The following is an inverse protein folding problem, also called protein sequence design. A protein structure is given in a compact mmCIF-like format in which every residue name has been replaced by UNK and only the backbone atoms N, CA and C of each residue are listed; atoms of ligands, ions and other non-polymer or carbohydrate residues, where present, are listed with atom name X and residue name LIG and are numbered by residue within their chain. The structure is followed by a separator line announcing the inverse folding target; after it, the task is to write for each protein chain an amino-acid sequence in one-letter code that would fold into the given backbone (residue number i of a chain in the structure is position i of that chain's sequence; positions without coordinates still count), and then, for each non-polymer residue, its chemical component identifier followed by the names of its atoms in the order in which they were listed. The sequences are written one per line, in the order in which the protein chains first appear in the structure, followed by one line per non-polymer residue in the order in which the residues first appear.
data_IF_302806034721
#
_entry.id   IF_302806034721
#
_cell.length_a   1.000
_cell.length_b   1.000
_cell.length_c   1.000
_cell.angle_alpha   90.00
_cell.angle_beta   90.00
_cell.angle_gamma   90.00
#
_symmetry.space_group_name_H-M   'P 1'
#
loop_
_entity.id
_entity.type
_entity.pdbx_description
1 polymer ?
#
# COMPACT_ATOMS: atom_id res chain seq x y z
N UNK A 1 22.18 -46.82 -27.34
CA UNK A 1 23.25 -46.56 -26.10
C UNK A 1 22.39 -46.74 -24.89
N UNK A 2 22.15 -47.98 -24.10
CA UNK A 2 23.05 -48.15 -23.18
C UNK A 2 23.35 -47.38 -21.59
N UNK A 3 22.16 -47.61 -20.87
CA UNK A 3 22.82 -48.37 -19.76
C UNK A 3 23.52 -47.60 -18.80
N UNK A 4 22.75 -47.33 -17.62
CA UNK A 4 22.20 -48.34 -15.85
C UNK A 4 21.91 -47.73 -15.14
N UNK A 5 21.27 -47.54 -13.99
CA UNK A 5 20.77 -49.09 -12.84
C UNK A 5 21.90 -48.60 -11.88
N UNK A 6 21.01 -48.43 -10.56
CA UNK A 6 21.02 -49.49 -9.21
C UNK A 6 20.31 -48.42 -8.02
N UNK A 7 19.33 -48.88 -7.57
CA UNK A 7 18.83 -50.14 -6.37
C UNK A 7 20.01 -50.18 -5.11
N UNK A 8 18.93 -50.16 -4.11
CA UNK A 8 19.07 -50.93 -3.23
C UNK A 8 18.12 -50.48 -1.85
N UNK A 9 16.56 -50.72 -1.71
CA UNK A 9 15.94 -52.52 -0.98
C UNK A 9 16.98 -52.96 0.17
N UNK A 10 16.11 -52.63 1.55
CA UNK A 10 16.66 -53.43 2.55
C UNK A 10 15.49 -53.09 3.29
N UNK A 11 14.34 -54.06 4.01
CA UNK A 11 13.61 -54.28 4.43
C UNK A 11 13.54 -55.56 5.31
N UNK A 12 12.53 -55.92 6.15
CA UNK A 12 12.69 -56.52 7.65
C UNK A 12 12.97 -57.76 8.06
N UNK A 13 13.48 -58.22 9.57
CA UNK A 13 13.22 -59.05 10.17
C UNK A 13 13.09 -59.15 11.71
N UNK A 14 12.17 -59.92 12.39
CA UNK A 14 11.83 -60.53 13.42
C UNK A 14 11.89 -60.22 14.85
N UNK A 15 10.74 -60.53 15.64
CA UNK A 15 10.46 -60.91 17.13
C UNK A 15 11.15 -62.36 17.69
N UNK A 16 11.43 -62.82 18.88
CA UNK A 16 10.10 -62.58 19.80
C UNK A 16 10.63 -62.63 21.53
N UNK A 17 8.92 -62.51 22.12
CA UNK A 17 8.93 -63.40 23.27
C UNK A 17 10.23 -62.92 24.93
N UNK A 18 9.09 -62.41 25.99
CA UNK A 18 9.40 -62.66 27.20
C UNK A 18 8.55 -62.49 28.30
N UNK A 19 7.58 -63.11 28.88
CA UNK A 19 7.20 -62.98 29.41
C UNK A 19 7.53 -62.61 30.84
N UNK A 20 7.07 -61.49 32.12
CA UNK A 20 7.15 -61.95 33.75
C UNK A 20 6.11 -61.24 34.73
N UNK A 21 5.03 -61.59 34.92
CA UNK A 21 4.10 -61.36 35.53
C UNK A 21 5.03 -61.43 37.17
N UNK A 22 4.62 -60.60 37.79
CA UNK A 22 4.84 -60.00 39.30
C UNK A 22 3.81 -59.35 39.77
N UNK A 23 2.96 -59.95 40.96
CA UNK A 23 1.93 -59.89 41.69
C UNK A 23 2.67 -59.73 42.89
N UNK A 24 2.39 -58.97 43.33
CA UNK A 24 2.98 -58.31 45.01
C UNK A 24 2.49 -57.35 45.86
N UNK A 25 1.52 -57.94 46.75
CA UNK A 25 0.88 -57.19 47.62
C UNK A 25 2.04 -56.77 48.53
N UNK A 26 2.09 -55.74 49.42
CA UNK A 26 2.02 -55.15 50.92
C UNK A 26 1.90 -53.99 50.72
N UNK A 27 0.78 -53.94 51.91
CA UNK A 27 0.85 -52.74 52.77
C UNK A 27 1.58 -51.18 52.89
N UNK A 28 0.58 -50.33 53.75
CA UNK A 28 0.51 -48.96 53.16
C UNK A 28 1.56 -48.45 54.58
N UNK A 29 1.98 -47.24 54.30
CA UNK A 29 2.45 -46.24 54.80
C UNK A 29 2.48 -45.04 54.13
N UNK A 30 1.98 -43.29 55.24
CA UNK A 30 1.42 -42.66 54.82
C UNK A 30 2.36 -41.61 54.01
N UNK A 31 2.60 -41.18 52.92
CA UNK A 31 3.00 -39.88 52.37
C UNK A 31 1.74 -38.75 52.08
N UNK A 32 2.58 -37.92 52.99
CA UNK A 32 1.97 -36.59 53.30
C UNK A 32 1.98 -35.72 51.56
N UNK A 33 1.05 -35.07 51.29
CA UNK A 33 0.22 -34.57 49.86
C UNK A 33 1.48 -33.55 49.80
N UNK A 34 2.26 -33.79 49.08
CA UNK A 34 3.02 -32.80 48.42
C UNK A 34 2.58 -32.50 47.39
N UNK A 35 1.46 -31.34 47.73
CA UNK A 35 1.16 -30.35 46.67
C UNK A 35 2.11 -29.68 45.52
N UNK A 36 2.91 -30.42 44.59
CA UNK A 36 3.87 -30.22 43.61
C UNK A 36 2.94 -28.85 42.62
N UNK A 37 3.59 -28.00 42.78
CA UNK A 37 3.58 -26.13 42.03
C UNK A 37 3.46 -26.76 40.75
N UNK A 38 2.20 -27.32 39.83
CA UNK A 38 2.22 -27.29 38.35
C UNK A 38 1.11 -26.73 37.67
N UNK A 39 0.85 -25.75 37.70
CA UNK A 39 -0.34 -24.78 36.92
C UNK A 39 0.17 -23.52 36.39
N UNK A 40 1.28 -22.93 36.79
CA UNK A 40 1.62 -21.60 36.41
C UNK A 40 2.34 -21.27 34.81
N UNK A 41 2.19 -22.31 34.06
CA UNK A 41 3.29 -22.44 32.74
C UNK A 41 2.65 -21.52 31.47
N UNK A 42 0.92 -21.32 31.99
CA UNK A 42 0.05 -21.02 31.06
C UNK A 42 0.22 -19.05 30.02
N UNK A 43 0.95 -18.85 30.42
CA UNK A 43 1.38 -17.16 30.65
C UNK A 43 2.25 -16.60 28.76
N UNK A 44 1.86 -17.25 28.56
CA UNK A 44 3.13 -17.03 27.14
C UNK A 44 3.03 -17.03 26.11
N UNK A 45 1.42 -17.06 25.59
CA UNK A 45 1.24 -16.64 23.80
C UNK A 45 1.20 -15.30 23.57
N UNK A 46 0.97 -14.48 24.73
CA UNK A 46 0.14 -12.98 24.44
C UNK A 46 1.90 -11.96 24.06
N UNK A 47 2.69 -12.13 24.27
CA UNK A 47 3.92 -11.39 24.78
C UNK A 47 4.41 -11.39 23.08
N UNK A 48 4.56 -12.76 22.20
CA UNK A 48 4.81 -12.60 20.53
C UNK A 48 4.09 -12.08 20.11
N UNK A 49 2.91 -11.58 20.27
CA UNK A 49 1.64 -11.08 19.01
C UNK A 49 2.09 -10.36 19.14
N UNK A 50 2.64 -9.08 20.33
CA UNK A 50 2.73 -7.61 20.67
C UNK A 50 4.09 -7.31 19.89
N UNK A 51 4.92 -8.20 20.18
CA UNK A 51 6.56 -8.21 18.92
C UNK A 51 6.11 -8.03 17.75
N UNK A 52 4.85 -8.96 17.41
CA UNK A 52 4.62 -8.75 15.80
C UNK A 52 4.25 -7.64 15.53
N UNK A 53 3.26 -7.03 16.56
CA UNK A 53 2.86 -5.78 16.30
C UNK A 53 3.39 -5.00 16.21
N UNK A 54 4.40 -4.84 16.69
CA UNK A 54 5.36 -3.33 17.16
C UNK A 54 6.39 -3.86 15.73
N UNK A 55 7.12 -4.65 15.35
CA UNK A 55 7.70 -4.76 14.06
C UNK A 55 6.85 -4.13 12.91
N UNK A 56 5.34 -4.45 12.61
CA UNK A 56 4.94 -4.03 11.67
C UNK A 56 4.77 -2.92 11.70
N UNK A 57 4.27 -2.24 13.17
CA UNK A 57 3.83 -0.55 12.89
C UNK A 57 5.55 -0.10 13.06
N UNK A 58 6.77 -0.53 13.29
CA UNK A 58 7.86 0.34 12.73
C UNK A 58 7.85 0.01 11.38
N UNK A 59 7.46 -1.03 10.62
CA UNK A 59 7.72 -1.22 8.97
C UNK A 59 7.04 0.07 8.73
N UNK A 60 5.75 -0.18 8.84
CA UNK A 60 4.91 1.39 8.40
C UNK A 60 5.35 2.91 8.53
N UNK A 61 5.67 2.87 9.89
CA UNK A 61 6.67 4.15 10.24
C UNK A 61 7.81 4.11 9.04
N UNK A 62 8.56 3.39 8.59
CA UNK A 62 9.95 4.09 7.69
C UNK A 62 9.27 3.91 6.77
N UNK A 63 8.46 3.22 5.96
CA UNK A 63 7.82 3.51 4.55
C UNK A 63 7.10 4.51 4.41
N UNK A 64 6.33 4.87 5.37
CA UNK A 64 5.57 6.74 5.68
C UNK A 64 6.65 7.85 5.74
N UNK A 65 8.15 7.52 6.25
CA UNK A 65 8.61 8.75 6.10
C UNK A 65 9.29 8.73 5.07
N UNK A 66 10.01 7.47 3.91
CA UNK A 66 10.84 7.59 2.52
C UNK A 66 9.74 8.06 1.72
N UNK A 67 7.85 7.93 2.30
CA UNK A 67 6.95 8.76 0.77
C UNK A 67 7.10 10.18 1.50
N UNK A 68 7.79 10.47 2.75
CA UNK A 68 7.53 11.97 2.96
C UNK A 68 9.10 12.75 2.05
N UNK A 69 10.39 12.49 1.96
CA UNK A 69 11.01 12.34 0.82
C UNK A 69 11.26 12.25 -0.77
N UNK A 70 10.22 11.81 -0.73
CA UNK A 70 10.33 11.42 -2.60
C UNK A 70 10.50 12.41 -3.46
N UNK A 71 11.65 12.11 -4.55
CA UNK A 71 11.97 12.95 -5.14
C UNK A 71 11.26 14.04 -6.09
N UNK A 72 11.64 14.86 -7.09
CA UNK A 72 10.72 15.68 -8.07
C UNK A 72 10.24 14.69 -9.54
N UNK A 73 8.83 14.97 -9.39
CA UNK A 73 8.37 14.41 -10.04
C UNK A 73 8.39 14.56 -11.85
N UNK A 74 9.12 13.59 -12.28
CA UNK A 74 9.38 13.05 -13.97
C UNK A 74 8.15 13.73 -14.57
N UNK A 75 6.79 13.86 -14.47
CA UNK A 75 5.69 14.65 -15.00
C UNK A 75 6.13 16.27 -15.32
N UNK A 76 6.06 16.50 -14.22
CA UNK A 76 6.38 18.39 -13.79
C UNK A 76 7.38 18.40 -15.33
N UNK A 77 8.81 17.51 -15.12
CA UNK A 77 10.04 17.97 -16.24
C UNK A 77 8.75 17.98 -17.48
N UNK A 78 8.26 16.45 -18.12
CA UNK A 78 7.46 16.85 -19.05
C UNK A 78 6.60 17.48 -19.28
N UNK A 79 5.40 17.79 -18.58
CA UNK A 79 5.10 19.13 -18.43
C UNK A 79 5.40 20.49 -19.03
N UNK A 80 6.13 20.81 -18.13
CA UNK A 80 7.23 22.10 -18.57
C UNK A 80 8.16 21.86 -19.69
N UNK A 81 8.07 20.91 -20.94
CA UNK A 81 8.60 21.22 -21.41
C UNK A 81 7.89 21.61 -22.82
N UNK A 82 6.68 21.30 -22.47
CA UNK A 82 5.48 21.32 -23.35
C UNK A 82 4.82 23.23 -23.05
N UNK A 83 5.61 24.28 -22.19
CA UNK A 83 5.45 24.94 -21.53
C UNK A 83 4.03 25.00 -21.07
N UNK A 84 3.40 24.29 -20.60
CA UNK A 84 2.00 24.40 -19.82
C UNK A 84 2.43 24.91 -18.28
N UNK A 85 2.03 26.24 -18.27
CA UNK A 85 2.56 27.90 -17.35
C UNK A 85 1.42 27.12 -15.99
N UNK A 86 0.26 26.39 -15.61
CA UNK A 86 -0.54 25.69 -14.76
C UNK A 86 -0.54 24.56 -14.16
N UNK A 87 0.40 23.53 -14.42
CA UNK A 87 0.34 21.89 -14.40
C UNK A 87 0.80 21.59 -12.74
N UNK A 88 1.04 22.85 -11.64
CA UNK A 88 1.58 22.58 -10.32
C UNK A 88 1.09 21.99 -9.36
N UNK A 89 -0.58 21.84 -9.52
CA UNK A 89 -1.11 21.29 -8.84
C UNK A 89 -1.06 19.08 -9.32
N UNK A 90 -0.40 18.81 -9.92
CA UNK A 90 -0.61 17.82 -10.51
C UNK A 90 0.31 16.88 -10.49
N UNK A 91 1.50 17.39 -9.79
CA UNK A 91 2.32 16.73 -8.55
C UNK A 91 2.38 16.85 -7.25
N UNK A 92 1.55 17.84 -6.93
CA UNK A 92 1.09 18.12 -5.57
C UNK A 92 0.47 16.75 -4.89
N UNK A 93 1.15 15.99 -4.21
CA UNK A 93 0.84 15.04 -3.44
C UNK A 93 1.33 15.73 -1.99
N UNK A 94 0.89 16.99 -1.90
CA UNK A 94 0.75 17.23 -0.59
C UNK A 94 -0.26 16.89 0.35
N UNK A 95 -1.44 16.23 -0.50
CA UNK A 95 -2.73 16.10 0.68
C UNK A 95 -2.21 14.07 0.57
N UNK A 96 -1.74 13.67 0.32
CA UNK A 96 -1.46 12.22 0.01
C UNK A 96 0.74 12.58 0.70
N UNK A 97 1.06 13.53 1.20
CA UNK A 97 2.01 13.77 2.13
C UNK A 97 1.79 14.33 3.62
N UNK A 98 0.95 15.16 3.79
CA UNK A 98 0.36 15.25 4.86
C UNK A 98 -0.67 14.31 5.65
N UNK A 99 -1.33 13.01 4.99
CA UNK A 99 -1.81 12.15 5.44
C UNK A 99 -0.69 11.21 5.69
N UNK A 100 0.44 10.57 4.76
CA UNK A 100 1.53 10.04 5.42
C UNK A 100 2.33 10.28 6.84
N UNK A 101 2.40 11.89 6.71
CA UNK A 101 3.03 12.11 8.19
C UNK A 101 2.40 12.08 9.22
N UNK A 102 0.69 12.58 8.90
CA UNK A 102 -0.37 11.79 9.72
C UNK A 102 -0.05 10.04 10.51
N UNK A 103 -0.23 9.41 9.49
CA UNK A 103 -0.07 7.81 9.88
C UNK A 103 1.14 7.92 10.22
N UNK A 104 2.19 8.45 10.05
CA UNK A 104 3.79 8.03 10.81
C UNK A 104 3.44 8.45 11.88
N UNK A 105 3.13 9.71 12.30
CA UNK A 105 3.24 10.18 13.99
C UNK A 105 1.78 9.56 14.56
N UNK A 106 0.78 8.51 14.20
CA UNK A 106 0.03 7.59 14.91
C UNK A 106 0.64 6.65 14.58
N UNK A 107 1.38 5.87 13.68
CA UNK A 107 2.06 4.75 14.11
C UNK A 107 3.18 4.81 15.09
N UNK A 108 3.78 6.00 14.91
CA UNK A 108 4.64 6.06 16.52
C UNK A 108 4.11 6.26 17.88
N UNK A 109 2.98 6.68 17.52
CA UNK A 109 2.05 7.32 19.08
C UNK A 109 1.32 5.46 19.37
N UNK A 110 0.81 4.45 18.32
CA UNK A 110 0.74 3.31 18.58
C UNK A 110 2.13 2.45 19.23
N UNK A 111 2.90 2.49 18.60
CA UNK A 111 4.32 1.78 18.94
C UNK A 111 4.57 2.01 20.67
N UNK A 112 4.31 3.33 20.70
CA UNK A 112 4.86 4.47 22.43
C UNK A 112 3.15 2.97 23.00
N UNK A 113 2.12 3.42 22.70
CA UNK A 113 1.09 2.64 23.81
C UNK A 113 1.19 1.37 23.58
N UNK A 114 1.41 0.44 22.26
CA UNK A 114 1.68 -0.95 22.81
C UNK A 114 2.84 -1.18 23.82
N UNK A 115 4.15 -0.28 23.79
CA UNK A 115 5.47 -0.96 24.06
C UNK A 115 5.19 -0.87 25.78
N UNK A 116 4.38 0.83 25.94
CA UNK A 116 3.52 1.16 27.58
C UNK A 116 3.21 -0.53 27.93
N UNK A 117 2.26 -1.22 27.43
CA UNK A 117 1.43 -2.69 28.30
C UNK A 117 2.80 -3.49 28.27
N UNK A 118 3.46 -3.57 26.99
CA UNK A 118 4.32 -5.19 27.28
C UNK A 118 5.31 -4.70 28.50
N UNK A 119 6.06 -3.14 28.85
CA UNK A 119 6.54 -3.06 29.95
C UNK A 119 6.17 -2.76 31.41
N UNK A 120 4.54 -2.56 31.29
CA UNK A 120 3.83 -2.54 33.03
C UNK A 120 2.46 -3.30 32.73
N UNK A 121 2.50 -4.01 32.00
CA UNK A 121 1.70 -5.57 32.16
C UNK A 121 2.26 -6.09 33.65
N UNK A 122 3.50 -6.57 33.02
CA UNK A 122 4.10 -7.68 33.81
C UNK A 122 4.56 -6.99 35.85
N UNK A 123 4.78 -5.50 35.47
CA UNK A 123 4.78 -4.95 36.70
C UNK A 123 4.18 -4.48 37.44
N UNK A 124 2.65 -4.19 37.22
CA UNK A 124 1.24 -3.45 37.37
C UNK A 124 0.98 -5.35 37.40
N UNK A 125 1.04 -6.13 37.04
CA UNK A 125 0.59 -7.62 37.50
C UNK A 125 1.24 -7.98 38.55
N UNK A 126 2.42 -7.89 38.81
CA UNK A 126 3.22 -8.54 39.86
C UNK A 126 3.21 -7.42 41.33
N UNK A 127 2.79 -6.37 41.30
CA UNK A 127 2.41 -5.35 42.32
C UNK A 127 1.38 -4.99 42.78
N UNK A 128 0.86 -5.14 41.86
CA UNK A 128 -0.65 -4.05 42.12
C UNK A 128 -1.46 -4.93 41.77
N UNK A 129 -1.82 -5.55 41.16
CA UNK A 129 -2.70 -6.53 40.24
C UNK A 129 -3.24 -7.66 41.53
N UNK A 130 -2.13 -8.40 42.12
CA UNK A 130 -2.15 -9.51 43.02
C UNK A 130 -2.65 -8.98 44.45
N UNK A 131 -2.69 -7.63 44.65
CA UNK A 131 -2.84 -7.19 46.25
C UNK A 131 -4.22 -6.43 45.61
N UNK A 132 -4.62 -5.62 44.53
CA UNK A 132 -5.97 -5.47 44.42
C UNK A 132 -6.42 -5.53 42.93
N UNK A 133 -7.26 -6.66 43.22
CA UNK A 133 -8.06 -6.97 41.78
C UNK A 133 -9.12 -6.20 41.05
N UNK A 134 -9.98 -5.55 41.53
CA UNK A 134 -10.35 -4.25 40.55
C UNK A 134 -9.66 -3.48 40.00
N UNK A 135 -8.46 -3.28 40.22
CA UNK A 135 -7.25 -2.09 39.38
C UNK A 135 -7.53 -3.20 38.22
N UNK A 136 -7.16 -4.24 38.14
CA UNK A 136 -7.04 -5.19 36.53
C UNK A 136 -8.07 -4.67 36.01
N UNK A 137 -9.38 -5.15 36.35
CA UNK A 137 -10.86 -4.12 35.25
C UNK A 137 -10.18 -3.31 34.84
N UNK A 138 -9.72 -1.87 35.67
CA UNK A 138 -9.91 -0.77 35.28
C UNK A 138 -8.72 -0.59 34.15
N UNK A 139 -8.05 -1.32 34.23
CA UNK A 139 -6.51 -0.93 33.48
C UNK A 139 -7.03 -1.48 32.39
N UNK A 140 -7.53 -2.42 31.97
CA UNK A 140 -7.94 -3.28 30.65
C UNK A 140 -8.93 -2.15 30.32
N UNK A 141 -9.93 -2.37 31.22
CA UNK A 141 -11.15 -1.30 30.72
C UNK A 141 -10.76 0.00 29.66
N UNK A 142 -9.38 0.79 30.33
CA UNK A 142 -8.88 2.25 29.98
C UNK A 142 -8.03 1.47 28.52
N UNK A 143 -7.42 0.76 28.43
CA UNK A 143 -6.77 0.59 27.47
C UNK A 143 -7.68 -0.45 25.99
N UNK A 144 -8.65 -1.14 26.35
CA UNK A 144 -9.64 -1.07 25.66
C UNK A 144 -10.42 -0.05 24.63
N UNK A 145 -10.54 1.48 25.68
CA UNK A 145 -11.06 2.31 24.58
C UNK A 145 -10.03 3.06 24.05
N UNK A 146 -9.00 3.36 24.77
CA UNK A 146 -7.64 3.96 24.14
C UNK A 146 -7.19 3.21 22.86
N UNK A 147 -7.28 1.65 22.72
CA UNK A 147 -7.45 1.21 21.13
C UNK A 147 -8.15 0.80 20.60
N UNK A 148 -9.29 0.99 20.67
CA UNK A 148 -10.38 1.61 20.10
C UNK A 148 -10.49 2.91 19.39
N UNK A 149 -10.21 4.10 20.13
CA UNK A 149 -9.37 5.25 19.34
C UNK A 149 -8.70 4.99 18.47
N UNK A 150 -7.32 4.53 18.87
CA UNK A 150 -6.00 4.27 17.72
C UNK A 150 -6.86 3.91 16.58
N UNK A 151 -8.11 2.63 16.38
CA UNK A 151 -8.28 2.06 15.31
C UNK A 151 -9.17 2.67 14.34
N UNK A 152 -10.10 3.75 15.35
CA UNK A 152 -10.82 4.99 14.35
C UNK A 152 -10.41 5.74 13.58
N UNK A 153 -8.91 6.04 14.42
CA UNK A 153 -8.26 6.75 13.70
C UNK A 153 -7.35 6.29 12.54
N UNK A 154 -6.96 5.06 12.69
CA UNK A 154 -6.13 4.62 11.67
C UNK A 154 -7.12 4.24 9.85
N UNK A 155 -8.79 3.67 10.60
CA UNK A 155 -9.42 3.52 9.74
C UNK A 155 -10.53 4.89 8.94
N UNK A 156 -10.35 6.12 9.37
CA UNK A 156 -10.08 7.72 9.14
C UNK A 156 -9.61 7.87 8.12
N UNK A 157 -7.80 7.57 8.56
CA UNK A 157 -6.92 8.22 7.17
C UNK A 157 -6.78 7.05 6.36
N UNK A 158 -7.27 5.59 6.30
CA UNK A 158 -6.86 5.19 5.04
C UNK A 158 -8.29 5.05 4.17
N UNK A 159 -9.75 5.83 4.81
CA UNK A 159 -10.29 5.97 4.14
C UNK A 159 -10.28 7.26 3.63
N UNK A 160 -9.24 8.54 4.23
CA UNK A 160 -8.56 9.64 3.05
C UNK A 160 -7.88 9.70 2.49
N UNK A 161 -6.82 8.24 2.96
CA UNK A 161 -6.02 8.00 1.58
C UNK A 161 -6.68 7.28 0.35
N UNK A 162 -7.54 6.69 0.62
CA UNK A 162 -8.52 5.72 -0.73
C UNK A 162 -9.42 7.27 -1.36
N UNK A 163 -9.77 7.94 -0.72
CA UNK A 163 -10.59 9.17 -1.25
C UNK A 163 -9.74 9.99 -2.29
N UNK A 164 -8.83 10.50 -1.62
CA UNK A 164 -7.77 10.92 -2.15
C UNK A 164 -7.26 10.70 -3.77
N UNK A 165 -6.54 9.09 -3.36
CA UNK A 165 -6.40 8.55 -4.56
C UNK A 165 -7.67 8.50 -5.59
N UNK A 166 -8.54 8.35 -5.58
CA UNK A 166 -9.84 7.84 -6.33
C UNK A 166 -10.22 9.65 -6.95
N UNK A 167 -9.82 10.69 -6.24
CA UNK A 167 -9.98 11.82 -6.50
C UNK A 167 -9.46 12.96 -7.45
N UNK A 168 -8.16 13.08 -6.59
CA UNK A 168 -7.39 13.67 -7.31
C UNK A 168 -6.57 13.18 -8.59
N UNK A 169 -6.78 11.60 -8.81
CA UNK A 169 -6.25 11.40 -10.24
C UNK A 169 -7.52 12.11 -11.27
N UNK A 170 -8.61 11.10 -11.29
CA UNK A 170 -9.56 11.88 -12.34
C UNK A 170 -9.37 13.20 -13.11
N UNK A 171 -9.73 14.01 -11.47
CA UNK A 171 -10.10 15.66 -11.69
C UNK A 171 -8.77 16.40 -12.63
N UNK A 172 -7.45 15.66 -11.95
CA UNK A 172 -6.05 16.10 -12.58
C UNK A 172 -5.98 15.94 -13.92
N UNK A 173 -6.53 14.80 -14.47
CA UNK A 173 -6.16 14.02 -15.69
C UNK A 173 -6.98 14.89 -16.73
N UNK A 174 -8.43 14.98 -16.30
CA UNK A 174 -9.33 15.80 -17.21
C UNK A 174 -8.54 17.50 -17.57
N UNK A 175 -8.41 17.80 -16.63
CA UNK A 175 -8.08 19.59 -16.35
C UNK A 175 -6.92 19.39 -17.31
N UNK A 176 -5.67 18.09 -16.64
CA UNK A 176 -4.60 18.15 -17.61
C UNK A 176 -4.67 17.94 -18.91
N UNK A 177 -5.53 17.00 -19.60
CA UNK A 177 -5.84 16.58 -21.03
C UNK A 177 -6.29 18.09 -21.70
N UNK A 178 -7.31 18.75 -21.09
CA UNK A 178 -7.81 20.09 -21.14
C UNK A 178 -6.71 21.00 -22.19
N UNK A 179 -5.80 21.16 -20.76
CA UNK A 179 -5.09 22.04 -20.90
C UNK A 179 -3.80 21.84 -22.06
N UNK A 180 -3.49 20.68 -22.13
CA UNK A 180 -2.60 20.34 -23.43
C UNK A 180 -3.30 20.59 -24.83
N UNK A 181 -4.68 20.18 -25.05
CA UNK A 181 -5.12 20.14 -26.23
C UNK A 181 -5.36 21.81 -26.06
N UNK A 182 -5.94 22.78 -25.16
CA UNK A 182 -5.76 24.35 -25.38
C UNK A 182 -4.87 24.93 -25.84
N UNK A 183 -3.56 24.11 -25.12
CA UNK A 183 -2.09 24.76 -25.73
C UNK A 183 -1.65 24.18 -27.01
N UNK A 184 -1.83 22.93 -27.48
CA UNK A 184 -1.73 22.45 -28.60
C UNK A 184 -2.52 23.04 -29.65
N UNK A 185 -3.83 23.55 -29.41
CA UNK A 185 -4.77 24.13 -30.37
C UNK A 185 -4.18 26.02 -30.58
N UNK A 186 -3.59 26.16 -30.20
CA UNK A 186 -4.08 27.97 -29.51
C UNK A 186 -1.91 28.20 -30.52
N UNK A 187 -1.27 27.28 -30.20
CA UNK A 187 0.19 27.66 -30.37
C UNK A 187 0.98 26.53 -31.31
N UNK A 188 0.39 25.41 -31.08
CA UNK A 188 1.12 24.30 -32.74
C UNK A 188 1.10 25.13 -33.90
N UNK A 189 1.80 25.37 -34.75
CA UNK A 189 1.98 26.13 -36.18
C UNK A 189 2.88 25.48 -37.13
N UNK A 190 3.84 24.52 -36.91
CA UNK A 190 4.65 23.75 -37.26
C UNK A 190 5.34 22.40 -37.43
N UNK A 191 4.93 21.49 -37.70
CA UNK A 191 5.51 20.08 -37.66
C UNK A 191 6.90 19.78 -38.31
N UNK A 192 7.89 21.06 -37.83
CA UNK A 192 9.05 21.30 -38.40
C UNK A 192 10.29 21.09 -36.92
N UNK A 193 10.90 20.31 -36.52
CA UNK A 193 12.23 20.47 -35.46
C UNK A 193 12.95 22.00 -35.29
N UNK A 194 13.11 22.33 -36.61
CA UNK A 194 14.15 23.41 -37.06
C UNK A 194 13.16 24.72 -37.30
N UNK A 195 12.23 24.75 -36.56
CA UNK A 195 11.33 25.82 -37.40
C UNK A 195 11.81 27.07 -36.02
N UNK A 196 11.54 28.17 -36.07
CA UNK A 196 11.67 29.41 -35.17
C UNK A 196 10.91 29.73 -34.23
N UNK A 197 9.76 28.27 -34.29
CA UNK A 197 8.32 28.72 -33.22
C UNK A 197 8.91 27.46 -31.93
N UNK A 198 9.14 28.33 -31.51
CA UNK A 198 9.49 27.65 -30.01
C UNK A 198 8.44 26.84 -29.27
N UNK A 199 6.95 26.96 -29.27
CA UNK A 199 6.37 25.95 -28.83
C UNK A 199 5.85 24.42 -29.53
N UNK A 200 5.74 25.06 -31.14
CA UNK A 200 5.33 24.01 -32.04
C UNK A 200 7.12 23.04 -32.40
N UNK A 201 8.22 23.90 -32.33
CA UNK A 201 8.90 22.73 -31.64
C UNK A 201 9.35 21.98 -30.17
N UNK A 202 9.11 22.67 -28.89
CA UNK A 202 8.38 21.91 -27.80
C UNK A 202 7.57 20.60 -28.12
N UNK A 203 6.22 20.65 -28.45
CA UNK A 203 5.77 19.42 -28.70
C UNK A 203 6.11 18.46 -29.56
N UNK A 204 6.93 19.07 -30.81
CA UNK A 204 7.35 17.83 -31.94
C UNK A 204 8.44 17.18 -31.43
N UNK A 205 9.46 18.28 -30.33
CA UNK A 205 10.48 17.33 -29.42
C UNK A 205 9.65 16.75 -28.22
N UNK A 206 8.63 16.58 -27.50
CA UNK A 206 7.57 15.74 -26.92
C UNK A 206 7.17 15.17 -27.16
N UNK A 207 6.60 14.95 -28.92
CA UNK A 207 6.25 13.81 -29.45
C UNK A 207 7.22 12.62 -29.66
N UNK A 208 8.21 13.18 -29.61
CA UNK A 208 9.64 12.31 -30.27
C UNK A 208 10.26 12.10 -28.66
N UNK A 209 10.39 12.45 -27.90
CA UNK A 209 10.96 11.76 -26.39
C UNK A 209 10.40 10.97 -25.79
N UNK A 210 8.72 11.54 -25.63
CA UNK A 210 8.04 10.65 -25.12
C UNK A 210 7.20 9.68 -25.91
N UNK A 211 7.34 9.43 -27.08
CA UNK A 211 6.56 8.61 -27.70
C UNK A 211 5.27 8.34 -28.36
N UNK A 212 5.05 9.42 -28.35
CA UNK A 212 3.53 9.60 -28.07
C UNK A 212 3.09 10.42 -29.46
N UNK A 213 1.67 10.26 -29.71
CA UNK A 213 1.25 11.51 -31.05
C UNK A 213 -0.41 11.86 -30.66
N UNK A 214 -0.56 13.38 -30.27
CA UNK A 214 -1.79 14.14 -29.99
C UNK A 214 -1.79 14.00 -28.63
N UNK A 215 -2.73 14.87 -28.29
CA UNK A 215 -3.21 14.63 -26.57
C UNK A 215 -4.04 13.07 -26.54
N UNK A 216 -5.29 13.22 -26.97
CA UNK A 216 -6.20 12.18 -27.34
C UNK A 216 -5.60 11.29 -28.57
N UNK A 217 -6.33 9.71 -28.67
CA UNK A 217 -6.76 9.21 -29.29
C UNK A 217 -6.39 9.69 -30.68
N UNK A 218 -6.19 9.15 -31.54
CA UNK A 218 -5.92 9.63 -33.12
C UNK A 218 -6.62 8.49 -33.60
N UNK A 219 -7.92 8.59 -33.78
CA UNK A 219 -9.07 7.88 -34.71
C UNK A 219 -9.43 8.22 -36.10
N UNK A 220 -8.28 8.96 -36.71
CA UNK A 220 -8.79 9.03 -38.06
C UNK A 220 -8.10 10.72 -38.71
N UNK A 221 -8.24 11.20 -39.48
CA UNK A 221 -8.06 12.61 -40.46
C UNK A 221 -8.98 13.52 -39.31
N UNK A 222 -9.97 13.32 -38.21
CA UNK A 222 -10.21 14.41 -37.52
C UNK A 222 -9.92 14.13 -36.10
N UNK A 223 -8.82 14.93 -35.43
CA UNK A 223 -8.06 14.63 -34.81
C UNK A 223 -7.61 15.68 -33.92
N UNK A 224 -7.16 16.10 -32.99
CA UNK A 224 -6.38 17.35 -32.25
C UNK A 224 -6.09 18.57 -32.41
N UNK A 225 -5.28 18.05 -34.02
CA UNK A 225 -4.54 19.39 -34.95
C UNK A 225 -5.27 19.52 -35.62
N UNK A 226 -7.02 19.52 -36.24
CA UNK A 226 -7.73 20.24 -36.68
C UNK A 226 -7.40 21.85 -36.95
N UNK A 227 -8.36 21.99 -35.14
CA UNK A 227 -8.00 23.50 -35.03
C UNK A 227 -6.85 24.35 -34.54
N UNK A 228 -5.64 23.54 -35.09
CA UNK A 228 -4.56 24.27 -34.73
C UNK A 228 -4.27 25.32 -35.86
N UNK A 229 -3.09 26.29 -35.68
CA UNK A 229 -2.96 27.38 -36.60
C UNK A 229 -2.30 26.77 -37.83
N UNK A 230 -1.63 25.21 -37.38
CA UNK A 230 -1.06 24.37 -38.51
C UNK A 230 -2.07 24.10 -39.80
N UNK A 231 -3.24 24.03 -39.04
CA UNK A 231 -3.99 23.79 -40.23
C UNK A 231 -5.41 24.73 -40.73
N UNK A 232 -5.17 25.38 -39.42
CA UNK A 232 -6.33 26.08 -39.99
C UNK A 232 -5.66 27.77 -40.54
N UNK A 233 -4.46 27.81 -40.85
CA UNK A 233 -3.47 28.93 -41.33
C UNK A 233 -2.81 28.98 -42.34
N UNK A 234 -1.46 28.13 -42.03
CA UNK A 234 -0.51 27.90 -42.51
C UNK A 234 0.08 26.62 -42.09
N UNK A 235 0.64 25.85 -42.98
CA UNK A 235 1.21 24.40 -42.45
C UNK A 235 1.01 23.64 -43.94
N UNK A 236 1.81 22.41 -43.46
CA UNK A 236 1.50 21.39 -44.59
C UNK A 236 -0.12 20.00 -43.98
N UNK A 237 -0.33 20.55 -42.98
CA UNK A 237 -1.95 20.18 -42.41
C UNK A 237 -2.81 21.06 -43.49
N UNK A 238 -2.68 22.69 -42.93
CA UNK A 238 -3.91 22.98 -44.36
C UNK A 238 -3.47 23.21 -45.60
N UNK A 239 -2.16 22.95 -46.28
CA UNK A 239 -2.07 22.23 -47.55
C UNK A 239 -2.43 21.00 -47.96
N UNK A 240 -3.34 20.27 -46.94
CA UNK A 240 -3.44 19.02 -46.92
C UNK A 240 -2.71 17.68 -47.56
N UNK A 241 -1.67 18.45 -47.06
CA UNK A 241 -0.43 17.10 -47.29
C UNK A 241 0.08 16.20 -46.54
N UNK A 242 -0.19 16.48 -44.73
CA UNK A 242 -0.18 15.95 -43.50
C UNK A 242 -1.77 16.19 -43.15
N UNK A 243 -1.75 15.24 -41.94
CA UNK A 243 -2.81 15.48 -40.85
C UNK A 243 -2.33 15.30 -39.69
N UNK A 244 -1.59 14.55 -39.34
CA UNK A 244 -0.65 14.32 -38.01
C UNK A 244 0.11 15.25 -38.64
N UNK A 245 1.09 15.35 -37.46
CA UNK A 245 2.35 15.71 -37.71
C UNK A 245 3.61 14.69 -38.36
N UNK A 246 4.54 14.68 -38.92
CA UNK A 246 5.61 13.48 -39.00
C UNK A 246 6.27 12.80 -37.86
N UNK A 247 6.49 13.85 -36.64
CA UNK A 247 7.25 13.46 -35.65
C UNK A 247 6.26 12.20 -35.18
N UNK A 248 4.77 12.51 -34.93
CA UNK A 248 4.11 11.42 -34.46
C UNK A 248 3.86 9.97 -34.87
N UNK A 249 4.62 9.51 -36.19
CA UNK A 249 4.63 8.19 -36.27
C UNK A 249 5.67 7.87 -36.13
N UNK A 250 5.37 6.20 -35.94
CA UNK A 250 6.68 4.83 -35.15
C UNK A 250 7.71 5.06 -35.87
N UNK A 251 8.49 4.89 -34.91
CA UNK A 251 9.88 4.58 -35.27
C UNK A 251 10.96 6.05 -35.85
N UNK A 252 10.47 6.55 -35.80
CA UNK A 252 10.91 8.03 -35.99
C UNK A 252 11.89 8.91 -35.11
N UNK A 253 12.59 9.75 -35.25
CA UNK A 253 13.96 10.21 -34.38
C UNK A 253 13.77 11.70 -34.77
N UNK A 254 14.29 12.64 -34.15
CA UNK A 254 14.89 13.62 -34.46
C UNK A 254 15.79 13.97 -35.89
N UNK A 255 16.33 12.93 -36.43
CA UNK A 255 17.23 12.99 -37.46
C UNK A 255 16.39 12.72 -38.53
N UNK A 256 15.38 12.10 -38.82
CA UNK A 256 15.05 11.10 -39.65
C UNK A 256 13.18 11.10 -39.94
N UNK A 257 12.81 11.85 -39.18
CA UNK A 257 11.11 11.93 -38.95
C UNK A 257 10.92 12.62 -40.13
N UNK A 258 11.96 13.38 -41.15
CA UNK A 258 11.16 13.86 -42.59
C UNK A 258 11.20 12.86 -43.23
N UNK A 259 11.47 11.55 -43.57
CA UNK A 259 11.02 10.61 -44.20
C UNK A 259 10.41 9.51 -43.42
N UNK A 260 9.75 9.81 -42.81
CA UNK A 260 8.32 9.38 -42.32
C UNK A 260 7.12 9.09 -43.71
N UNK A 261 6.92 7.51 -43.37
CA UNK A 261 6.04 7.32 -44.51
C UNK A 261 4.57 7.87 -44.29
N UNK A 262 4.14 8.57 -46.03
CA UNK A 262 2.83 9.15 -46.17
C UNK A 262 1.48 8.43 -45.82
N UNK A 263 1.48 7.14 -45.60
CA UNK A 263 0.74 6.33 -45.10
C UNK A 263 0.60 6.94 -43.88
N UNK A 264 1.28 7.28 -42.70
CA UNK A 264 1.45 7.68 -41.10
C UNK A 264 0.30 8.67 -41.20
N UNK A 265 1.45 9.90 -42.03
CA UNK A 265 1.50 11.14 -41.25
C UNK A 265 -0.02 11.88 -42.54
N UNK A 266 0.03 11.45 -43.43
CA UNK A 266 -1.55 12.07 -44.70
C UNK A 266 -2.58 10.80 -44.39
N UNK A 267 -2.39 9.34 -44.57
CA UNK A 267 -3.61 8.76 -44.73
C UNK A 267 -3.73 8.39 -42.93
N UNK A 268 -2.84 8.51 -41.68
CA UNK A 268 -3.54 8.37 -41.05
C UNK A 268 -4.07 6.64 -40.84
N UNK A 269 -3.14 5.80 -41.42
CA UNK A 269 -3.21 4.16 -41.29
C UNK A 269 -3.17 3.96 -39.76
N UNK A 270 -4.25 2.98 -39.21
CA UNK A 270 -4.09 2.40 -37.86
C UNK A 270 -2.55 2.00 -37.86
N UNK A 271 -1.81 1.69 -36.52
CA UNK A 271 -0.48 1.04 -36.55
C UNK A 271 0.54 1.82 -36.91
N UNK A 272 0.75 3.05 -37.53
CA UNK A 272 1.41 3.48 -38.63
C UNK A 272 1.92 4.56 -37.10
N UNK A 273 1.33 5.54 -36.54
CA UNK A 273 1.53 6.64 -35.74
C UNK A 273 1.58 5.92 -33.71
N UNK A 274 2.06 6.39 -33.22
CA UNK A 274 2.59 6.28 -32.11
C UNK A 274 0.58 6.90 -30.58
N UNK A 275 1.05 6.23 -29.61
CA UNK A 275 -0.10 6.44 -29.13
C UNK A 275 -0.31 7.94 -28.40
N UNK A 276 -1.62 7.84 -27.96
CA UNK A 276 -2.05 9.39 -27.12
C UNK A 276 -1.06 9.52 -26.22
N UNK A 277 -0.61 10.95 -26.31
CA UNK A 277 -0.06 11.53 -25.55
C UNK A 277 -0.58 11.18 -23.71
N UNK A 278 -1.76 11.35 -23.60
CA UNK A 278 -2.33 11.23 -22.45
C UNK A 278 -2.00 10.27 -22.03
N UNK A 279 -2.20 9.03 -22.81
CA UNK A 279 -1.87 7.80 -22.04
C UNK A 279 -0.68 7.65 -21.61
N UNK A 280 0.53 8.29 -22.51
CA UNK A 280 1.39 7.72 -22.23
C UNK A 280 2.15 8.83 -20.67
N UNK A 281 1.38 10.47 -20.85
CA UNK A 281 1.67 11.03 -19.33
C UNK A 281 1.13 10.39 -18.16
N UNK A 282 -0.31 9.31 -18.20
CA UNK A 282 -0.77 9.03 -17.48
C UNK A 282 0.33 7.06 -17.18
N UNK A 283 1.18 6.80 -18.17
CA UNK A 283 2.31 5.57 -17.38
C UNK A 283 3.20 6.65 -16.56
N UNK A 284 3.13 7.86 -17.03
CA UNK A 284 4.71 8.33 -15.94
C UNK A 284 4.41 9.04 -15.02
N UNK A 285 3.23 9.47 -14.60
CA UNK A 285 3.14 9.66 -13.22
C UNK A 285 2.40 8.09 -12.53
N UNK A 286 1.78 7.39 -13.14
CA UNK A 286 2.10 5.72 -11.89
C UNK A 286 3.81 5.47 -11.90
N UNK A 287 4.40 5.64 -12.73
CA UNK A 287 6.01 5.47 -12.67
C UNK A 287 6.90 6.55 -11.76
N UNK A 288 5.59 7.56 -11.10
CA UNK A 288 7.07 8.60 -10.77
C UNK A 288 6.26 8.68 -9.34
N UNK A 289 5.68 8.30 -8.93
CA UNK A 289 4.92 7.71 -7.28
C UNK A 289 4.66 5.78 -7.89
N UNK A 290 5.60 5.35 -7.30
CA UNK A 290 5.48 4.17 -7.38
C UNK A 290 3.92 3.75 -6.42
N UNK A 291 3.23 3.17 -7.83
CA UNK A 291 1.71 2.43 -7.18
C UNK A 291 1.98 1.17 -6.23
N UNK A 292 3.12 0.65 -6.46
CA UNK A 292 3.60 -0.27 -5.74
C UNK A 292 3.71 0.20 -4.00
N UNK A 293 4.68 1.29 -3.79
CA UNK A 293 4.65 1.98 -2.78
C UNK A 293 3.15 1.71 -2.13
N UNK A 294 2.77 3.39 -2.67
CA UNK A 294 1.18 3.29 -2.31
C UNK A 294 0.23 2.37 -1.50
N UNK A 295 0.46 1.33 -2.49
CA UNK A 295 -0.56 0.12 -2.64
C UNK A 295 0.46 -0.67 -1.37
N UNK A 296 1.10 -0.83 -1.02
CA UNK A 296 1.94 -1.25 0.10
C UNK A 296 1.89 -0.52 1.74
N UNK A 297 1.77 0.85 1.45
CA UNK A 297 1.12 1.59 2.67
C UNK A 297 -0.43 1.34 2.68
N UNK A 298 -0.95 1.14 1.90
CA UNK A 298 -2.10 0.54 1.70
C UNK A 298 -2.11 -0.71 3.01
N UNK A 299 -1.86 -1.78 2.47
CA UNK A 299 -1.95 -3.20 2.60
C UNK A 299 -1.30 -2.90 4.56
N UNK A 300 -0.57 -2.05 4.94
CA UNK A 300 0.36 -1.89 6.43
C UNK A 300 -0.82 -1.29 6.96
N UNK A 301 -1.44 -0.11 6.57
CA UNK A 301 -2.24 0.19 7.66
C UNK A 301 -2.98 -0.36 7.85
N UNK A 302 -3.71 -1.33 6.53
CA UNK A 302 -4.85 -2.38 6.75
C UNK A 302 -4.34 -3.23 7.50
N UNK A 303 -3.19 -3.76 7.52
CA UNK A 303 -2.43 -5.09 8.36
C UNK A 303 -2.43 -4.57 9.99
N UNK A 304 -2.36 -3.38 10.11
CA UNK A 304 -1.90 -2.42 11.66
C UNK A 304 -4.09 -2.61 11.76
N UNK A 305 -4.45 -1.99 11.05
CA UNK A 305 -5.96 -2.14 11.30
C UNK A 305 -6.44 -3.86 12.14
N UNK A 306 -6.01 -4.28 11.21
CA UNK A 306 -6.52 -5.72 11.71
C UNK A 306 -5.82 -6.42 12.90
N UNK A 307 -4.71 -6.30 13.15
CA UNK A 307 -3.85 -6.66 14.32
C UNK A 307 -3.79 -5.73 15.65
N UNK A 308 -4.63 -4.29 15.48
CA UNK A 308 -5.70 -4.24 16.32
C UNK A 308 -6.92 -4.34 16.72
N UNK A 309 -7.39 -4.75 16.03
CA UNK A 309 -8.83 -5.63 16.24
C UNK A 309 -8.72 -6.82 16.79
N UNK A 310 -7.78 -7.37 16.44
CA UNK A 310 -7.53 -9.14 16.86
C UNK A 310 -7.06 -8.37 18.38
N UNK A 311 -6.18 -7.21 18.30
CA UNK A 311 -5.96 -7.30 20.49
C UNK A 311 -6.78 -6.76 20.96
N UNK A 312 -7.87 -6.28 20.25
CA UNK A 312 -9.08 -5.71 21.10
C UNK A 312 -10.13 -6.84 21.92
N UNK A 313 -9.92 -7.72 20.42
CA UNK A 313 -10.78 -9.35 20.61
C UNK A 313 -10.67 -10.08 21.92
N UNK A 314 -8.92 -9.88 21.83
CA UNK A 314 -8.27 -10.63 22.86
C UNK A 314 -8.33 -9.91 24.37
N UNK A 315 -8.26 -8.45 23.92
CA UNK A 315 -8.85 -7.68 25.32
C UNK A 315 -10.06 -7.70 26.02
N UNK A 316 -11.07 -8.28 24.93
CA UNK A 316 -12.26 -8.79 25.84
C UNK A 316 -12.40 -9.30 26.40
N UNK A 317 -11.87 -10.79 25.48
CA UNK A 317 -12.10 -12.03 26.32
C UNK A 317 -11.59 -12.22 27.31
N UNK A 318 -10.42 -11.24 27.38
CA UNK A 318 -9.82 -11.50 29.09
C UNK A 318 -10.36 -10.83 30.09
N UNK A 319 -11.10 -9.67 29.88
CA UNK A 319 -11.91 -9.24 31.08
C UNK A 319 -12.69 -10.00 31.09
N UNK A 320 -13.77 -10.70 30.46
CA UNK A 320 -14.86 -11.39 30.32
C UNK A 320 -14.80 -12.69 31.19
N UNK A 321 -13.53 -13.56 31.19
CA UNK A 321 -12.74 -14.69 32.09
C UNK A 321 -12.61 -14.27 33.50
N UNK A 322 -11.96 -12.79 33.53
CA UNK A 322 -12.03 -12.34 35.24
C UNK A 322 -13.01 -11.97 35.60
N UNK A 323 -14.04 -11.23 34.64
CA UNK A 323 -15.17 -11.01 35.15
C UNK A 323 -16.06 -12.56 35.92
N UNK A 324 -15.63 -13.31 35.35
CA UNK A 324 -16.40 -14.68 35.74
C UNK A 324 -16.07 -15.62 36.80
N UNK A 325 -14.65 -14.86 37.01
CA UNK A 325 -14.06 -15.30 37.90
C UNK A 325 -14.30 -14.93 39.20
N UNK A 326 -14.22 -13.64 39.18
CA UNK A 326 -15.31 -13.12 40.23
C UNK A 326 -16.61 -13.01 40.63
N UNK A 327 -17.33 -13.19 39.76
CA UNK A 327 -18.78 -13.90 40.04
C UNK A 327 -19.18 -15.27 40.75
N UNK A 328 -17.97 -15.85 40.09
CA UNK A 328 -17.72 -17.47 40.89
C UNK A 328 -17.54 -17.42 42.28
N UNK A 329 -16.47 -16.46 42.71
CA UNK A 329 -15.90 -15.96 43.90
C UNK A 329 -16.94 -15.73 45.16
N UNK A 330 -17.55 -14.48 44.62
CA UNK A 330 -18.90 -13.72 44.76
C UNK A 330 -20.18 -15.20 45.03
N UNK A 331 -20.73 -15.95 44.51
CA UNK A 331 -21.46 -16.87 44.44
C UNK A 331 -21.12 -18.24 44.99
N UNK A 332 -20.01 -18.34 45.48
CA UNK A 332 -19.40 -19.32 46.36
C UNK A 332 -19.72 -18.82 47.93
N UNK A 333 -19.38 -17.59 48.01
CA UNK A 333 -19.05 -16.66 49.30
C UNK A 333 -20.52 -16.85 49.89
N UNK A 334 -21.35 -16.31 48.77
CA UNK A 334 -23.01 -16.21 49.38
C UNK A 334 -23.41 -17.74 49.79
N UNK A 335 -23.61 -18.32 49.31
CA UNK A 335 -23.89 -20.01 49.55
C UNK A 335 -23.49 -20.69 50.29
N UNK A 336 -22.20 -20.85 50.72
CA UNK A 336 -21.62 -21.12 51.56
C UNK A 336 -21.67 -20.64 53.02
N UNK A 337 -22.46 -19.31 53.01
CA UNK A 337 -22.57 -19.05 54.62
C UNK A 337 -24.34 -19.42 55.21
N UNK A 338 -25.07 -19.84 53.74
CA UNK A 338 -26.07 -20.42 54.64
C UNK A 338 -26.39 -22.28 54.80
N UNK A 339 -25.11 -22.78 55.01
CA UNK A 339 -24.38 -24.13 55.56
C UNK A 339 -24.09 -23.98 57.24
N UNK A 340 -24.07 -22.98 57.66
CA UNK A 340 -23.44 -22.81 58.97
C UNK A 340 -24.55 -22.05 59.59
#
# INVERSE_FOLDING_TARGET
MATSSRNSEGEPLLQPDGQRINQQRDDGEGSKTSGGSEKDASFFPSESLMFVVSGVVIMVASLSYDFSEAHPCKLKTALDSIHLKNTTNLCKYNTIEDIAEAIYLWSWSLFIWNSYLVILSPYIYRFVIRRYPSFQIIFYTVFFFGSTGFSYMLLDQYSKLNDAQSKEVNIAYYQLQSSMISELETSYTSDNLSSGDIYSKAWNDFFIQYDCCAVREVQGTTNDFVNTPWCTTNGSCHANTSTIPRTCCKDVTPDDYQNAPPACYASVVPGTFKQSCISRIRALTVSSVDEGSIHTLKSYVYAVGIYQVLIQMWTIMHVQIKFLEILKTIYRHFHGRNHS
#
